data_IF_493544212984
#
_entry.id   IF_493544212984
#
_cell.length_a   1.000
_cell.length_b   1.000
_cell.length_c   1.000
_cell.angle_alpha   90.00
_cell.angle_beta   90.00
_cell.angle_gamma   90.00
#
_symmetry.space_group_name_H-M   'P 1'
#
loop_
_entity.id
_entity.type
_entity.pdbx_description
1 polymer ?
#
# COMPACT_ATOMS: atom_id res chain seq x y z
N UNK A 1 15.71 18.76 63.86
CA UNK A 1 16.61 17.07 63.58
C UNK A 1 16.40 16.80 62.16
N UNK A 2 17.84 16.52 61.78
CA UNK A 2 18.51 16.81 60.33
C UNK A 2 18.63 15.69 59.59
N UNK A 3 19.01 16.31 58.53
CA UNK A 3 19.38 15.88 57.00
C UNK A 3 20.01 14.27 57.08
N UNK A 4 20.46 13.64 55.92
CA UNK A 4 21.30 12.91 55.52
C UNK A 4 21.12 11.32 54.64
N UNK A 5 21.04 11.79 53.47
CA UNK A 5 21.54 10.47 52.78
C UNK A 5 23.13 10.64 52.07
N UNK A 6 23.90 9.55 52.10
CA UNK A 6 25.81 9.81 51.49
C UNK A 6 25.38 9.14 50.44
N UNK A 7 26.67 10.22 49.79
CA UNK A 7 27.13 10.06 48.17
C UNK A 7 27.91 8.82 48.75
N UNK A 8 28.15 7.95 47.46
CA UNK A 8 29.15 6.92 46.84
C UNK A 8 28.70 5.70 45.91
N UNK A 9 29.87 5.64 45.08
CA UNK A 9 31.29 5.75 45.20
C UNK A 9 31.66 5.76 43.78
N UNK A 10 32.46 6.62 42.95
CA UNK A 10 33.47 6.64 41.83
C UNK A 10 34.59 5.73 42.06
N UNK A 11 35.00 4.44 41.39
CA UNK A 11 36.04 3.89 40.89
C UNK A 11 36.41 3.10 39.65
N UNK A 12 37.24 4.17 38.97
CA UNK A 12 38.51 3.91 38.58
C UNK A 12 38.55 2.95 37.65
N UNK A 13 38.74 3.26 35.99
CA UNK A 13 40.13 2.77 35.40
C UNK A 13 40.10 1.25 35.02
N UNK A 14 40.68 1.21 33.32
CA UNK A 14 41.47 0.58 33.01
C UNK A 14 41.00 -0.59 31.69
N UNK A 15 41.94 0.30 30.45
CA UNK A 15 42.24 -0.45 29.41
C UNK A 15 41.82 -0.03 28.02
N UNK A 16 42.86 0.41 27.38
CA UNK A 16 43.24 1.12 26.09
C UNK A 16 43.87 -0.49 25.25
N UNK A 17 43.32 -0.57 24.59
CA UNK A 17 43.59 -1.41 23.20
C UNK A 17 43.62 -0.67 22.04
N UNK A 18 44.98 0.08 21.34
CA UNK A 18 44.98 0.48 20.25
C UNK A 18 44.89 -0.70 19.09
N UNK A 19 43.72 -0.43 18.05
CA UNK A 19 43.97 -1.67 17.14
C UNK A 19 44.89 -0.39 16.16
N UNK A 20 45.37 -0.59 15.22
CA UNK A 20 46.16 0.08 14.07
C UNK A 20 45.34 -1.10 13.08
N UNK A 21 44.85 -0.82 11.84
CA UNK A 21 44.41 -1.51 10.87
C UNK A 21 45.89 -0.72 9.88
N UNK A 22 46.57 -1.07 8.99
CA UNK A 22 47.25 -1.15 8.36
C UNK A 22 46.58 -0.48 6.78
N UNK A 23 47.12 1.02 6.24
CA UNK A 23 46.61 0.67 4.59
C UNK A 23 48.25 -0.14 3.87
N UNK A 24 47.41 -1.32 2.88
CA UNK A 24 48.06 -1.15 2.17
C UNK A 24 47.76 -0.49 0.69
N UNK A 25 48.56 0.22 0.34
CA UNK A 25 48.62 0.41 -1.19
C UNK A 25 49.57 -0.44 -2.03
N UNK A 26 47.91 -0.65 -3.34
CA UNK A 26 48.86 -1.37 -4.65
C UNK A 26 48.98 -0.65 -5.45
N UNK A 27 50.14 -0.32 -5.75
CA UNK A 27 50.58 0.76 -7.24
C UNK A 27 50.11 -0.13 -9.00
N UNK A 28 49.74 0.67 -9.67
CA UNK A 28 49.29 0.54 -10.89
C UNK A 28 50.51 0.28 -11.34
N UNK A 29 51.05 -0.83 -12.26
CA UNK A 29 51.42 -0.78 -13.38
C UNK A 29 50.88 -1.56 -14.52
N UNK A 30 50.51 -0.69 -15.84
CA UNK A 30 50.03 -1.07 -17.32
C UNK A 30 51.86 -1.12 -17.80
N UNK A 31 51.94 -1.73 -18.93
CA UNK A 31 50.91 -1.70 -20.74
C UNK A 31 51.05 -3.11 -20.94
N UNK A 32 50.22 -3.23 -21.67
CA UNK A 32 50.52 -4.60 -22.88
C UNK A 32 49.54 -4.63 -24.31
N UNK A 33 50.09 -4.16 -25.23
CA UNK A 33 49.40 -3.89 -26.77
C UNK A 33 49.54 -5.80 -27.50
N UNK A 34 48.60 -6.62 -27.12
CA UNK A 34 49.21 -7.62 -28.72
C UNK A 34 47.88 -8.07 -29.69
N UNK A 35 47.78 -7.76 -30.69
CA UNK A 35 47.21 -8.36 -32.25
C UNK A 35 47.10 -9.58 -32.04
N UNK A 36 45.17 -9.72 -32.76
CA UNK A 36 45.31 -10.82 -33.65
C UNK A 36 45.28 -12.01 -33.79
N UNK A 37 44.21 -12.20 -33.46
CA UNK A 37 43.41 -13.99 -33.52
C UNK A 37 42.28 -14.21 -34.44
N UNK A 38 41.85 -14.06 -35.55
CA UNK A 38 40.16 -14.48 -36.21
C UNK A 38 40.36 -16.37 -36.11
N UNK A 39 39.73 -16.37 -34.94
CA UNK A 39 39.29 -18.19 -34.74
C UNK A 39 37.97 -18.16 -35.51
N UNK A 40 37.48 -19.17 -36.67
CA UNK A 40 36.35 -19.61 -36.89
C UNK A 40 36.44 -20.61 -36.25
N UNK A 41 35.11 -20.53 -35.00
CA UNK A 41 34.76 -21.75 -34.58
C UNK A 41 33.35 -22.35 -34.84
N UNK A 42 33.15 -23.57 -34.24
CA UNK A 42 31.80 -23.80 -35.48
C UNK A 42 30.23 -23.73 -34.68
N UNK A 43 29.64 -23.88 -35.82
CA UNK A 43 28.32 -23.72 -35.73
C UNK A 43 27.67 -24.42 -34.47
N UNK A 44 27.48 -23.84 -33.73
CA UNK A 44 26.75 -24.57 -32.04
C UNK A 44 25.16 -24.74 -32.69
N UNK A 45 24.49 -25.91 -33.55
CA UNK A 45 23.06 -26.08 -33.55
C UNK A 45 22.63 -25.90 -32.16
N UNK A 46 21.89 -24.81 -32.44
CA UNK A 46 21.21 -24.22 -31.39
C UNK A 46 19.92 -25.12 -31.06
N UNK A 47 19.94 -25.68 -29.93
CA UNK A 47 18.65 -27.02 -29.86
C UNK A 47 17.40 -25.53 -29.48
N UNK A 48 16.53 -25.82 -29.93
CA UNK A 48 15.21 -24.87 -30.00
C UNK A 48 14.61 -25.40 -28.53
N UNK A 49 15.18 -25.07 -27.35
CA UNK A 49 14.53 -25.01 -26.20
C UNK A 49 12.89 -24.78 -26.18
N UNK A 50 12.02 -26.06 -26.02
CA UNK A 50 10.49 -25.38 -26.36
C UNK A 50 10.40 -24.93 -24.64
N UNK A 51 10.57 -23.37 -24.81
CA UNK A 51 9.82 -22.51 -23.70
C UNK A 51 8.51 -22.11 -23.69
N UNK A 52 8.08 -22.69 -23.30
CA UNK A 52 6.34 -22.85 -23.25
C UNK A 52 5.79 -21.64 -23.57
N UNK A 53 5.30 -21.15 -24.64
CA UNK A 53 4.61 -20.19 -24.90
C UNK A 53 3.65 -19.74 -23.88
N UNK A 54 3.72 -18.96 -22.78
CA UNK A 54 2.87 -18.32 -21.65
C UNK A 54 1.96 -17.64 -22.84
N UNK A 55 0.53 -18.91 -22.96
CA UNK A 55 -0.78 -18.35 -23.72
C UNK A 55 -1.41 -16.76 -23.44
N UNK A 56 -0.59 -16.17 -23.65
CA UNK A 56 -1.46 -14.30 -23.26
C UNK A 56 -2.41 -14.59 -23.83
N UNK A 57 -3.70 -14.33 -23.02
CA UNK A 57 -4.84 -14.43 -23.93
C UNK A 57 -5.26 -12.81 -24.27
N UNK A 58 -5.01 -12.51 -25.21
CA UNK A 58 -5.13 -11.42 -25.80
C UNK A 58 -6.71 -10.42 -25.56
N UNK A 59 -5.94 -9.64 -24.50
CA UNK A 59 -7.13 -8.31 -23.72
C UNK A 59 -7.67 -7.89 -24.96
N UNK A 60 -9.03 -7.82 -24.63
CA UNK A 60 -9.64 -6.63 -25.57
C UNK A 60 -9.70 -5.22 -25.36
N UNK A 61 -9.56 -5.25 -25.99
CA UNK A 61 -8.68 -3.38 -25.39
C UNK A 61 -10.05 -2.48 -25.17
N UNK A 62 -11.11 -3.04 -25.01
CA UNK A 62 -12.32 -2.29 -24.27
C UNK A 62 -12.90 -2.60 -23.24
N UNK A 63 -12.08 -3.62 -22.44
CA UNK A 63 -12.24 -4.35 -21.88
C UNK A 63 -11.84 -3.29 -20.31
N UNK A 64 -13.03 -3.41 -19.37
CA UNK A 64 -12.26 -3.10 -17.91
C UNK A 64 -12.75 -3.55 -16.66
N UNK A 65 -11.25 -3.46 -16.30
CA UNK A 65 -11.31 -4.50 -15.35
C UNK A 65 -11.34 -4.24 -13.74
N UNK A 66 -11.86 -4.61 -12.83
CA UNK A 66 -11.78 -4.53 -11.67
C UNK A 66 -10.73 -5.79 -11.17
N UNK A 67 -9.88 -5.06 -9.57
CA UNK A 67 -8.98 -5.43 -9.04
C UNK A 67 -9.52 -5.89 -7.71
N UNK A 68 -9.64 -6.66 -7.35
CA UNK A 68 -9.73 -6.42 -5.51
C UNK A 68 -8.69 -7.75 -5.18
N UNK A 69 -8.28 -7.23 -4.14
CA UNK A 69 -6.88 -8.12 -2.94
C UNK A 69 -7.85 -8.98 -2.38
N UNK A 70 -7.68 -10.57 -2.28
CA UNK A 70 -8.89 -11.04 -1.51
C UNK A 70 -7.24 -11.03 0.00
N UNK A 71 -7.61 -11.11 0.93
CA UNK A 71 -6.63 -10.88 2.00
C UNK A 71 -7.11 -12.41 2.38
N UNK A 72 -8.10 -13.50 2.25
CA UNK A 72 -8.70 -14.31 2.43
C UNK A 72 -7.12 -15.41 3.03
N UNK A 73 -7.42 -16.04 4.31
CA UNK A 73 -5.84 -16.96 4.79
C UNK A 73 -4.92 -17.57 4.29
N UNK A 74 -3.90 -17.30 4.32
CA UNK A 74 -2.53 -17.04 3.14
C UNK A 74 -2.64 -18.41 2.48
N UNK A 75 -3.00 -19.58 2.90
CA UNK A 75 -3.57 -20.41 1.31
C UNK A 75 -4.00 -20.02 0.27
N UNK A 76 -5.03 -19.29 0.05
CA UNK A 76 -6.12 -18.71 -0.87
C UNK A 76 -5.68 -17.45 -0.91
N UNK A 77 -4.21 -16.75 -0.60
CA UNK A 77 -3.85 -14.99 -0.64
C UNK A 77 -4.06 -14.76 -2.31
N UNK A 78 -4.82 -14.47 -2.95
CA UNK A 78 -4.89 -13.64 -4.44
C UNK A 78 -5.75 -12.82 -4.58
N UNK A 79 -5.28 -11.85 -6.06
CA UNK A 79 -5.84 -10.86 -6.27
C UNK A 79 -7.22 -11.58 -7.40
N UNK A 80 -8.21 -11.09 -7.32
CA UNK A 80 -9.45 -11.34 -8.33
C UNK A 80 -9.55 -10.49 -9.45
N UNK A 81 -9.86 -10.63 -10.26
CA UNK A 81 -9.86 -10.01 -11.60
C UNK A 81 -11.49 -10.45 -12.14
N UNK A 82 -12.32 -9.25 -11.85
CA UNK A 82 -13.69 -9.40 -12.53
C UNK A 82 -13.74 -8.09 -13.93
N UNK A 83 -14.76 -8.75 -14.48
CA UNK A 83 -15.52 -7.71 -15.84
C UNK A 83 -16.32 -6.04 -15.44
N UNK A 84 -15.93 -5.19 -15.00
CA UNK A 84 -16.36 -4.41 -14.44
C UNK A 84 -17.96 -3.95 -15.34
N UNK A 85 -17.93 -4.42 -16.30
CA UNK A 85 -19.72 -4.20 -17.43
C UNK A 85 -20.78 -5.27 -16.97
N UNK A 86 -19.24 -6.69 -16.02
CA UNK A 86 -20.64 -7.99 -16.25
C UNK A 86 -20.29 -8.36 -14.68
N UNK A 87 -20.11 -7.54 -13.50
CA UNK A 87 -19.61 -8.34 -12.30
C UNK A 87 -20.71 -9.50 -11.84
N UNK A 88 -21.83 -9.20 -12.37
CA UNK A 88 -22.39 -10.69 -12.05
C UNK A 88 -22.23 -11.88 -12.40
N UNK A 89 -20.79 -11.94 -13.45
CA UNK A 89 -20.33 -13.25 -14.18
C UNK A 89 -19.18 -13.61 -13.04
N UNK A 90 -18.96 -12.70 -12.16
CA UNK A 90 -17.88 -13.02 -10.98
C UNK A 90 -16.52 -13.36 -11.34
N UNK A 91 -15.24 -13.83 -10.67
CA UNK A 91 -14.38 -13.81 -11.13
C UNK A 91 -13.82 -14.68 -12.39
N UNK A 92 -13.01 -13.79 -13.22
CA UNK A 92 -12.80 -14.49 -14.25
C UNK A 92 -11.40 -14.16 -14.83
N UNK A 93 -10.47 -14.10 -13.81
CA UNK A 93 -9.16 -14.42 -13.72
C UNK A 93 -8.65 -14.14 -12.38
N UNK A 94 -7.16 -14.98 -12.17
CA UNK A 94 -6.92 -14.71 -10.53
C UNK A 94 -5.37 -15.16 -10.34
N UNK A 95 -4.59 -13.50 -9.79
CA UNK A 95 -3.20 -13.67 -9.62
C UNK A 95 -2.96 -14.26 -8.44
N UNK A 96 -1.84 -14.98 -8.48
CA UNK A 96 -1.89 -15.65 -6.69
C UNK A 96 -0.13 -16.28 -6.72
N UNK A 97 0.55 -16.06 -7.75
CA UNK A 97 2.00 -16.27 -7.07
C UNK A 97 2.67 -15.15 -6.52
N UNK A 98 3.26 -15.68 -5.93
CA UNK A 98 4.17 -14.75 -4.52
C UNK A 98 3.20 -13.21 -4.34
N UNK A 99 1.81 -13.91 -4.06
CA UNK A 99 0.82 -13.19 -3.19
C UNK A 99 0.93 -13.73 -1.92
N UNK A 100 0.83 -12.93 -0.86
CA UNK A 100 0.86 -13.36 0.50
C UNK A 100 -0.05 -11.78 1.43
N UNK A 101 -1.08 -12.45 2.19
CA UNK A 101 -1.79 -11.51 2.61
C UNK A 101 -2.20 -9.83 1.83
N UNK A 102 -2.92 -9.76 0.68
CA UNK A 102 -2.46 -8.53 -0.55
C UNK A 102 -3.50 -7.40 0.46
N UNK A 103 -2.81 -6.64 1.08
CA UNK A 103 -3.65 -5.26 1.30
C UNK A 103 -4.07 -4.52 0.24
N UNK A 104 -3.18 -2.61 -0.14
CA UNK A 104 -3.18 -1.90 -1.17
C UNK A 104 -2.81 -2.57 -2.28
N UNK A 105 -3.52 -1.76 -3.35
CA UNK A 105 -3.41 -2.83 -5.24
C UNK A 105 -3.67 -1.49 -5.81
N UNK A 106 -2.49 -1.10 -7.01
CA UNK A 106 -2.53 -0.46 -7.79
C UNK A 106 -2.57 -1.33 -9.36
N UNK A 107 -2.84 -0.06 -10.15
CA UNK A 107 -3.04 -0.50 -11.29
C UNK A 107 -2.41 0.74 -12.21
N UNK A 108 -1.74 0.51 -13.33
CA UNK A 108 -1.13 2.05 -13.77
C UNK A 108 -1.99 1.81 -15.40
N UNK A 109 -1.58 3.01 -15.76
CA UNK A 109 -2.09 2.79 -17.40
C UNK A 109 -1.36 1.72 -18.27
N UNK A 110 -0.72 1.63 -17.89
CA UNK A 110 -0.03 -0.02 -18.77
C UNK A 110 -0.86 -1.13 -18.23
N UNK A 111 -1.61 -1.08 -17.16
CA UNK A 111 -2.24 -2.49 -16.67
C UNK A 111 -1.27 -3.46 -15.98
N UNK A 112 -0.05 -2.81 -15.92
CA UNK A 112 0.85 -3.21 -14.73
C UNK A 112 0.31 -3.34 -12.96
N UNK A 113 -0.48 -4.69 -12.65
CA UNK A 113 -0.71 -4.36 -11.37
C UNK A 113 0.11 -4.46 -10.22
N UNK A 114 0.25 -3.73 -9.65
CA UNK A 114 0.64 -3.89 -8.21
C UNK A 114 0.37 -4.35 -7.09
N UNK A 115 0.53 -4.98 -6.03
CA UNK A 115 0.39 -5.60 -5.03
C UNK A 115 1.48 -5.36 -3.60
N UNK A 116 0.67 -4.67 -2.51
CA UNK A 116 1.47 -4.83 -1.39
C UNK A 116 1.30 -6.15 -0.64
N UNK A 117 1.97 -7.11 -0.22
CA UNK A 117 2.06 -8.10 0.50
C UNK A 117 2.18 -8.23 1.72
N UNK A 118 1.16 -7.68 2.48
CA UNK A 118 1.68 -7.37 4.02
C UNK A 118 1.42 -8.60 4.81
N UNK A 119 2.78 -9.51 5.22
CA UNK A 119 2.87 -10.77 5.67
C UNK A 119 2.96 -10.21 7.08
N UNK A 120 1.72 -10.59 8.03
CA UNK A 120 1.28 -9.93 9.77
C UNK A 120 2.79 -10.25 10.43
N UNK A 121 3.70 -9.22 10.29
CA UNK A 121 4.73 -8.35 11.14
C UNK A 121 5.61 -9.51 11.34
N UNK A 122 6.15 -9.64 10.18
CA UNK A 122 8.07 -10.45 9.96
C UNK A 122 9.01 -9.77 9.16
N UNK A 123 8.67 -8.30 8.91
CA UNK A 123 9.91 -7.79 8.25
C UNK A 123 10.12 -8.04 6.86
N UNK A 124 9.58 -8.59 6.24
CA UNK A 124 9.88 -9.63 4.91
C UNK A 124 8.63 -9.36 4.07
N UNK A 125 7.77 -8.50 4.15
CA UNK A 125 6.97 -7.80 3.08
C UNK A 125 7.66 -7.23 2.01
N UNK A 126 6.82 -7.69 0.33
CA UNK A 126 7.09 -7.05 -0.54
C UNK A 126 6.06 -6.91 -1.19
N UNK A 127 6.31 -5.17 -2.12
CA UNK A 127 5.68 -5.01 -3.13
C UNK A 127 5.86 -6.15 -4.36
N UNK A 128 5.03 -7.02 -5.21
CA UNK A 128 4.71 -7.52 -6.18
C UNK A 128 4.25 -6.87 -7.83
N UNK A 129 4.94 -6.71 -8.61
CA UNK A 129 4.55 -5.98 -9.98
C UNK A 129 3.94 -7.19 -10.77
N UNK A 130 2.98 -7.28 -11.64
CA UNK A 130 2.21 -8.10 -12.80
C UNK A 130 1.91 -7.57 -13.99
N UNK A 131 2.67 -8.12 -15.11
CA UNK A 131 2.42 -7.73 -16.42
C UNK A 131 0.94 -8.18 -16.51
N UNK A 132 0.05 -7.22 -17.32
CA UNK A 132 -1.22 -7.47 -18.11
C UNK A 132 -1.51 -9.66 -18.49
N UNK A 133 -2.16 -9.52 -17.98
CA UNK A 133 -2.52 -10.98 -17.81
C UNK A 133 -1.70 -12.08 -17.83
N UNK A 134 -0.57 -11.30 -16.84
CA UNK A 134 0.73 -12.40 -16.30
C UNK A 134 0.05 -12.71 -14.74
N UNK A 135 0.46 -14.11 -14.13
CA UNK A 135 0.74 -14.20 -13.13
C UNK A 135 1.90 -14.51 -12.49
N UNK A 136 2.88 -14.00 -13.03
CA UNK A 136 4.19 -14.03 -12.40
C UNK A 136 4.47 -12.48 -12.08
N UNK A 137 5.58 -12.44 -10.88
CA UNK A 137 5.63 -11.22 -11.13
C UNK A 137 6.94 -10.89 -11.68
N UNK A 138 6.98 -9.21 -12.19
CA UNK A 138 8.06 -9.46 -13.34
C UNK A 138 9.00 -8.31 -12.36
N UNK A 139 8.99 -7.04 -11.37
CA UNK A 139 9.28 -6.63 -10.14
C UNK A 139 9.31 -7.10 -8.92
N UNK A 140 9.30 -7.22 -7.63
CA UNK A 140 9.29 -6.97 -6.57
C UNK A 140 10.27 -6.04 -5.55
N UNK A 141 9.38 -4.92 -4.70
CA UNK A 141 10.32 -4.26 -3.87
C UNK A 141 10.19 -4.76 -2.39
N UNK A 142 11.79 -4.74 -1.82
CA UNK A 142 11.74 -5.78 -0.65
C UNK A 142 12.56 -4.38 0.66
N UNK A 143 12.35 -5.03 1.86
CA UNK A 143 12.71 -4.58 2.47
C UNK A 143 11.90 -3.38 3.07
N UNK A 144 10.56 -3.82 3.19
CA UNK A 144 9.33 -2.98 3.59
C UNK A 144 8.61 -3.83 4.74
N UNK A 145 8.46 -3.10 5.91
CA UNK A 145 7.92 -3.57 7.56
C UNK A 145 6.36 -4.26 7.25
N UNK A 146 5.65 -3.35 6.56
CA UNK A 146 4.59 -3.47 6.71
C UNK A 146 3.66 -2.83 5.73
N UNK A 147 3.67 -3.73 4.40
CA UNK A 147 3.44 -2.93 3.24
C UNK A 147 1.26 -3.10 3.27
N UNK A 148 0.98 -1.79 3.03
CA UNK A 148 -0.11 -1.33 3.50
C UNK A 148 -1.01 -0.79 1.94
N UNK A 149 -0.32 -0.22 1.59
CA UNK A 149 -0.42 0.23 -0.21
C UNK A 149 0.94 0.74 -1.03
N UNK A 150 0.34 0.61 -2.09
CA UNK A 150 1.44 1.10 -3.02
C UNK A 150 0.20 1.98 -4.39
N UNK A 151 1.31 2.69 -4.77
CA UNK A 151 1.01 3.61 -6.08
C UNK A 151 2.19 4.02 -6.97
N UNK A 152 1.74 4.40 -7.97
CA UNK A 152 3.08 4.89 -9.36
C UNK A 152 2.34 5.90 -10.13
N UNK A 153 3.63 6.87 -9.80
CA UNK A 153 2.88 8.28 -10.41
C UNK A 153 3.15 8.53 -12.29
N UNK A 154 3.16 8.84 -12.66
CA UNK A 154 2.77 9.57 -14.05
C UNK A 154 3.87 9.43 -14.68
N UNK A 155 4.93 9.95 -14.13
CA UNK A 155 6.44 9.83 -13.93
C UNK A 155 6.90 8.15 -13.93
N UNK A 156 6.58 7.13 -13.41
CA UNK A 156 7.06 5.97 -12.79
C UNK A 156 7.77 5.86 -11.76
N UNK A 157 7.60 6.93 -10.87
CA UNK A 157 7.77 7.01 -9.61
C UNK A 157 6.72 5.73 -8.34
N UNK A 158 7.36 5.28 -7.58
CA UNK A 158 7.07 4.47 -7.03
C UNK A 158 7.13 4.77 -5.60
N UNK A 159 5.86 5.02 -4.97
CA UNK A 159 5.42 5.05 -3.70
C UNK A 159 4.89 3.50 -2.95
N UNK A 160 5.22 3.26 -1.90
CA UNK A 160 5.37 2.31 -0.65
C UNK A 160 4.38 2.56 0.43
N UNK A 161 3.66 2.71 1.15
CA UNK A 161 3.22 3.04 2.39
C UNK A 161 3.81 1.76 2.95
N UNK A 162 4.68 1.66 3.87
CA UNK A 162 5.31 0.96 4.99
C UNK A 162 4.25 1.87 6.56
N UNK A 163 3.08 0.84 6.88
CA UNK A 163 2.89 1.15 8.43
C UNK A 163 3.81 1.46 9.31
N UNK A 164 4.67 0.13 9.75
CA UNK A 164 5.40 -0.02 10.27
C UNK A 164 6.68 0.30 10.25
N UNK A 165 7.63 1.14 9.51
CA UNK A 165 8.89 2.00 9.13
C UNK A 165 9.76 0.81 9.17
N UNK A 166 9.70 -0.14 8.60
CA UNK A 166 11.38 -1.63 8.86
C UNK A 166 11.18 -2.22 10.42
N UNK A 167 10.85 -1.18 11.43
CA UNK A 167 10.77 -2.15 12.43
C UNK A 167 9.56 -2.93 13.10
N UNK A 168 9.51 -3.80 12.61
CA UNK A 168 8.19 -4.61 13.41
C UNK A 168 8.28 -4.92 14.61
N UNK A 169 9.01 -4.82 15.43
CA UNK A 169 9.23 -4.67 17.05
C UNK A 169 8.16 -3.96 17.31
N UNK A 170 7.19 -3.66 17.28
CA UNK A 170 5.98 -3.16 18.10
C UNK A 170 6.87 -2.55 19.18
N UNK A 171 6.96 -0.90 18.84
CA UNK A 171 7.68 -0.71 20.54
C UNK A 171 6.13 -0.80 21.33
N UNK A 172 5.75 -1.78 22.28
CA UNK A 172 4.85 -2.07 23.36
C UNK A 172 5.43 -0.56 24.74
N UNK A 173 4.66 0.44 24.86
CA UNK A 173 4.63 1.19 25.44
C UNK A 173 5.10 0.35 26.99
N UNK A 174 5.60 0.71 27.83
CA UNK A 174 4.98 0.84 29.35
C UNK A 174 4.00 1.03 29.50
N UNK A 175 2.88 -0.05 29.33
CA UNK A 175 1.46 0.24 29.80
C UNK A 175 0.64 -0.45 28.64
N UNK A 176 1.03 -1.59 27.54
CA UNK A 176 0.84 -2.26 26.46
C UNK A 176 -0.77 -1.63 25.69
N UNK A 177 -0.42 -0.50 25.13
CA UNK A 177 -0.73 0.85 24.01
C UNK A 177 0.36 -0.23 22.79
N UNK A 178 -0.60 -0.27 21.94
CA UNK A 178 0.04 -0.53 20.18
C UNK A 178 0.09 0.97 19.90
N UNK A 179 1.70 1.56 19.75
CA UNK A 179 1.33 2.49 19.02
C UNK A 179 2.15 2.34 18.01
N UNK A 180 1.64 2.95 16.97
CA UNK A 180 2.67 3.04 15.54
C UNK A 180 3.75 4.74 15.15
N UNK A 181 5.02 4.36 16.01
CA UNK A 181 5.55 5.53 15.76
C UNK A 181 6.57 5.67 14.71
N UNK A 182 7.19 5.04 13.80
CA UNK A 182 8.17 5.03 13.14
C UNK A 182 7.53 4.59 11.88
N UNK A 183 6.34 4.42 10.75
CA UNK A 183 5.81 4.12 9.94
C UNK A 183 6.35 5.51 8.68
N UNK A 184 6.68 4.69 7.66
CA UNK A 184 6.94 5.17 6.49
C UNK A 184 6.71 5.19 5.08
N UNK A 185 6.51 6.03 4.60
CA UNK A 185 6.43 5.85 2.54
C UNK A 185 8.37 5.69 1.76
N UNK A 186 8.42 4.66 1.39
CA UNK A 186 9.55 4.40 0.79
C UNK A 186 8.98 4.82 -0.35
N UNK A 187 10.03 5.87 -1.54
CA UNK A 187 10.14 6.15 -2.42
C UNK A 187 11.10 5.69 -3.56
N UNK A 188 10.63 5.09 -5.15
CA UNK A 188 11.36 4.29 -5.96
C UNK A 188 11.58 4.93 -6.95
N UNK A 189 12.92 5.07 -7.45
CA UNK A 189 12.81 5.98 -8.85
C UNK A 189 12.36 4.72 -10.00
N UNK A 190 11.36 5.69 -10.82
CA UNK A 190 11.26 4.79 -12.17
C UNK A 190 11.63 3.54 -12.68
N UNK A 191 11.39 2.61 -12.97
CA UNK A 191 12.09 1.30 -13.21
C UNK A 191 12.72 0.84 -12.40
N UNK A 192 13.26 0.96 -11.18
CA UNK A 192 14.11 0.77 -10.21
C UNK A 192 13.67 0.43 -8.96
N UNK A 193 14.57 -0.75 -8.30
CA UNK A 193 14.11 -1.44 -6.98
C UNK A 193 15.06 -0.89 -5.90
N UNK A 194 16.13 -0.03 -6.10
CA UNK A 194 16.39 0.36 -4.84
C UNK A 194 16.33 1.64 -4.31
N UNK A 195 15.67 1.88 -3.21
CA UNK A 195 14.77 3.00 -2.60
C UNK A 195 15.79 4.44 -2.52
N UNK A 196 15.46 5.12 -3.29
CA UNK A 196 15.94 6.75 -3.58
C UNK A 196 15.40 7.54 -2.51
N UNK A 197 14.31 7.62 -1.92
CA UNK A 197 14.04 8.52 -0.58
C UNK A 197 12.90 7.68 0.75
N UNK A 198 12.97 8.14 1.57
CA UNK A 198 11.76 7.92 2.83
C UNK A 198 11.29 9.39 3.69
N UNK A 199 10.08 8.78 3.72
CA UNK A 199 9.10 10.27 3.91
C UNK A 199 8.68 9.32 5.80
N UNK A 200 9.20 10.13 6.63
CA UNK A 200 8.63 9.08 8.01
C UNK A 200 7.44 10.41 8.87
N UNK A 201 6.64 9.24 9.56
CA UNK A 201 5.92 9.66 10.05
C UNK A 201 5.56 9.26 11.68
N UNK A 202 4.95 9.91 12.26
CA UNK A 202 4.90 9.76 14.01
C UNK A 202 3.44 9.12 14.12
N UNK A 203 3.37 8.20 12.86
CA UNK A 203 2.20 7.23 13.02
C UNK A 203 1.82 6.52 11.71
N UNK A 204 1.38 6.13 11.42
CA UNK A 204 1.39 4.83 10.02
C UNK A 204 0.99 5.28 9.10
N UNK A 205 1.76 5.25 7.95
CA UNK A 205 0.98 5.58 6.93
C UNK A 205 0.23 4.75 6.14
N UNK A 206 -1.00 4.39 5.97
CA UNK A 206 -2.00 3.60 5.48
C UNK A 206 -2.59 3.53 4.13
N UNK A 207 -2.78 4.77 3.38
CA UNK A 207 -3.29 4.89 2.40
C UNK A 207 -2.51 6.37 1.31
N UNK A 208 -2.41 5.54 -0.22
CA UNK A 208 -1.47 6.67 -0.57
C UNK A 208 -2.28 7.19 -1.88
N UNK A 209 -2.64 8.43 -2.23
CA UNK A 209 -2.68 8.89 -3.58
C UNK A 209 -2.30 10.18 -4.30
N UNK A 210 -2.19 10.58 -5.85
CA UNK A 210 -1.62 11.31 -6.39
C UNK A 210 -2.41 12.14 -6.88
N UNK A 211 -2.50 13.65 -7.32
CA UNK A 211 -2.90 14.52 -7.76
C UNK A 211 -1.95 14.49 -9.28
N UNK A 212 -2.64 15.59 -10.50
CA UNK A 212 -2.14 15.23 -12.18
C UNK A 212 -0.68 15.92 -11.85
N UNK A 213 -0.28 16.90 -10.33
CA UNK A 213 1.52 17.27 -10.45
C UNK A 213 2.13 16.29 -9.86
N UNK A 214 1.85 15.00 -9.72
CA UNK A 214 2.69 13.98 -8.69
C UNK A 214 2.70 14.25 -7.17
N UNK A 215 1.65 15.45 -6.76
CA UNK A 215 1.73 15.66 -5.69
C UNK A 215 1.44 14.34 -4.40
N UNK A 216 2.54 13.96 -3.92
CA UNK A 216 1.64 12.84 -2.94
C UNK A 216 0.52 13.33 -1.73
N UNK A 217 -0.40 12.30 -1.76
CA UNK A 217 -0.91 12.99 -0.44
C UNK A 217 -1.04 11.27 0.41
N UNK A 218 -0.84 11.38 1.56
CA UNK A 218 -0.72 9.96 2.10
C UNK A 218 -2.00 10.44 3.52
N UNK A 219 -2.45 9.80 3.54
CA UNK A 219 -3.35 9.11 4.59
C UNK A 219 -2.86 8.20 5.69
N UNK A 220 -2.65 8.50 7.21
CA UNK A 220 -1.90 8.10 8.08
C UNK A 220 -2.74 8.12 9.30
N UNK A 221 -2.31 7.40 10.21
CA UNK A 221 -2.78 6.97 11.45
C UNK A 221 -1.88 7.81 12.68
N UNK A 222 -2.39 9.09 13.44
CA UNK A 222 -1.39 9.58 14.58
C UNK A 222 -1.13 8.88 15.24
N UNK A 223 0.32 8.61 15.91
CA UNK A 223 0.92 7.21 16.94
C UNK A 223 0.11 6.66 17.46
N UNK A 224 -1.12 7.10 18.39
CA UNK A 224 -1.67 7.16 19.88
C UNK A 224 -2.62 7.56 19.56
N UNK A 225 -3.52 8.24 18.88
CA UNK A 225 -4.83 8.88 18.44
C UNK A 225 -5.37 8.32 17.17
N UNK A 226 -6.31 7.42 17.27
CA UNK A 226 -7.11 6.91 16.49
C UNK A 226 -7.54 8.05 15.41
N UNK A 227 -7.67 9.58 15.46
CA UNK A 227 -6.27 10.21 15.23
C UNK A 227 -5.69 10.56 13.80
N UNK A 228 -6.96 10.03 12.73
CA UNK A 228 -6.34 10.09 11.09
C UNK A 228 -5.90 11.53 10.37
N UNK A 229 -5.27 11.41 9.94
CA UNK A 229 -4.74 12.87 9.15
C UNK A 229 -4.06 12.94 7.55
N UNK A 230 -4.30 13.57 6.98
CA UNK A 230 -4.06 13.21 5.71
C UNK A 230 -2.85 14.66 5.25
N UNK A 231 -1.58 14.23 4.63
CA UNK A 231 -0.33 14.91 4.16
C UNK A 231 -0.08 15.03 3.26
N UNK A 232 -0.06 15.82 2.22
CA UNK A 232 0.32 16.69 0.76
C UNK A 232 1.69 16.77 0.88
N UNK A 233 2.73 15.99 -0.59
CA UNK A 233 3.81 16.21 -0.47
C UNK A 233 4.26 16.43 -2.02
N UNK A 234 4.67 18.22 -2.36
CA UNK A 234 5.30 18.17 -3.94
C UNK A 234 5.82 16.80 -3.93
N UNK A 235 6.22 17.45 -5.14
CA UNK A 235 7.47 16.04 -6.17
C UNK A 235 8.90 16.41 -5.04
N UNK A 236 9.60 15.34 -4.85
CA UNK A 236 10.82 15.77 -4.33
C UNK A 236 10.96 15.77 -2.93
N UNK A 237 9.58 16.72 -2.52
CA UNK A 237 9.54 16.93 -1.24
C UNK A 237 10.09 16.72 0.10
N UNK A 238 11.00 16.40 1.15
CA UNK A 238 10.73 15.48 2.49
C UNK A 238 9.88 16.51 3.21
N UNK A 239 9.42 17.64 2.99
CA UNK A 239 8.20 18.27 4.14
C UNK A 239 7.46 17.75 3.95
N UNK A 240 5.79 17.50 4.15
CA UNK A 240 4.05 17.96 3.40
C UNK A 240 3.61 18.63 4.75
N UNK A 241 2.35 18.63 3.53
CA UNK A 241 1.51 20.23 4.72
C UNK A 241 0.30 19.18 4.96
N UNK A 242 -0.12 18.54 6.80
CA UNK A 242 -1.47 18.77 7.06
C UNK A 242 -2.57 19.13 6.48
N UNK A 243 -3.51 18.42 5.91
CA UNK A 243 -4.71 18.74 4.84
C UNK A 243 -5.98 18.50 5.88
N UNK A 244 -6.03 18.23 7.05
CA UNK A 244 -7.76 17.62 7.66
C UNK A 244 -7.18 18.59 8.92
N UNK A 245 -8.36 19.10 9.47
CA UNK A 245 -9.20 19.45 10.69
C UNK A 245 -8.24 18.28 11.87
N UNK A 246 -7.87 18.59 13.25
CA UNK A 246 -7.52 17.55 14.25
C UNK A 246 -8.73 16.81 14.49
N UNK A 247 -8.69 15.95 14.28
CA UNK A 247 -9.62 14.19 14.62
C UNK A 247 -10.98 14.37 13.80
N UNK A 248 -10.65 15.18 12.78
CA UNK A 248 -11.83 15.07 11.71
C UNK A 248 -11.91 13.61 11.21
N UNK A 249 -11.26 12.90 10.98
CA UNK A 249 -11.45 11.64 10.37
C UNK A 249 -11.08 10.75 11.59
N UNK A 250 -12.07 9.46 11.95
CA UNK A 250 -11.18 8.25 12.89
C UNK A 250 -11.01 7.16 11.99
N UNK A 251 -9.73 6.90 12.22
CA UNK A 251 -8.79 5.98 11.52
C UNK A 251 -9.16 6.10 10.07
N UNK A 252 -8.03 6.37 9.19
CA UNK A 252 -8.16 6.20 7.60
C UNK A 252 -8.23 4.79 7.36
N UNK A 253 -9.22 4.42 6.32
CA UNK A 253 -9.53 3.26 5.46
C UNK A 253 -8.60 3.89 4.02
N UNK A 254 -9.00 4.75 3.47
CA UNK A 254 -8.81 4.75 2.25
C UNK A 254 -8.76 6.34 1.85
N UNK A 255 -7.62 6.69 0.63
CA UNK A 255 -8.03 8.19 0.19
C UNK A 255 -8.06 8.09 -1.29
N UNK A 256 -8.57 9.47 -1.94
CA UNK A 256 -8.97 9.31 -3.13
C UNK A 256 -8.92 11.14 -3.57
N UNK A 257 -8.80 11.13 -4.51
CA UNK A 257 -9.13 12.89 -5.06
C UNK A 257 -9.91 12.44 -6.42
N UNK A 258 -11.45 13.20 -6.32
CA UNK A 258 -12.01 13.29 -7.60
C UNK A 258 -11.43 14.47 -8.77
N UNK A 259 -12.03 14.49 -9.43
CA UNK A 259 -11.48 15.70 -11.03
C UNK A 259 -11.87 16.91 -10.22
N UNK A 260 -12.62 17.42 -9.52
CA UNK A 260 -13.18 18.50 -8.71
C UNK A 260 -11.99 19.24 -7.88
N UNK A 261 -11.28 17.94 -7.63
CA UNK A 261 -9.59 18.30 -6.59
C UNK A 261 -10.31 18.10 -5.32
N UNK A 262 -11.66 17.42 -4.73
CA UNK A 262 -11.71 17.37 -3.24
C UNK A 262 -11.43 15.94 -3.09
N UNK A 263 -10.85 15.93 -1.90
CA UNK A 263 -10.37 15.10 -1.00
C UNK A 263 -11.69 13.59 -0.53
N UNK A 264 -11.38 12.80 -0.54
CA UNK A 264 -12.44 11.47 -0.22
C UNK A 264 -11.62 10.94 0.63
N UNK A 265 -12.03 10.55 1.86
CA UNK A 265 -11.43 9.88 2.83
C UNK A 265 -12.54 9.06 3.50
N UNK A 266 -11.91 7.51 3.75
CA UNK A 266 -12.61 6.77 4.75
C UNK A 266 -12.64 6.74 5.93
N UNK A 267 -13.64 7.16 6.35
CA UNK A 267 -13.91 7.24 7.74
C UNK A 267 -13.96 5.70 8.61
N UNK A 268 -13.14 4.88 8.92
CA UNK A 268 -13.16 3.61 8.83
C UNK A 268 -13.93 2.91 9.89
N UNK A 269 -14.30 3.63 11.25
CA UNK A 269 -14.43 3.81 12.31
C UNK A 269 -16.15 4.10 12.47
N UNK A 270 -16.63 5.40 11.55
CA UNK A 270 -17.66 5.84 11.78
C UNK A 270 -18.23 5.10 10.26
N UNK A 271 -17.69 4.46 9.42
CA UNK A 271 -18.36 3.51 8.56
C UNK A 271 -18.97 4.55 6.93
N UNK A 272 -18.30 5.45 6.69
CA UNK A 272 -18.82 6.54 5.90
C UNK A 272 -17.65 6.81 5.04
N UNK A 273 -17.43 7.76 4.02
CA UNK A 273 -16.65 8.29 3.32
C UNK A 273 -17.12 9.68 3.47
N UNK A 274 -15.96 10.69 3.92
CA UNK A 274 -15.59 11.98 4.10
C UNK A 274 -15.15 12.59 2.88
N UNK A 275 -16.57 13.50 2.35
CA UNK A 275 -15.75 14.58 0.88
C UNK A 275 -15.08 15.64 1.38
N UNK A 276 -14.02 16.55 1.46
CA UNK A 276 -13.49 17.40 1.57
C UNK A 276 -13.20 18.30 0.70
N UNK A 277 -13.33 19.61 0.67
CA UNK A 277 -13.21 20.61 -0.50
C UNK A 277 -12.76 21.45 -0.51
N UNK A 278 -11.77 21.68 1.26
CA UNK A 278 -10.87 22.31 1.39
C UNK A 278 -9.90 21.93 2.46
N UNK A 279 -8.72 22.74 2.72
CA UNK A 279 -7.54 22.44 3.70
C UNK A 279 -8.29 23.08 5.02
N UNK A 280 -8.62 21.89 6.16
CA UNK A 280 -8.51 22.55 7.69
C UNK A 280 -10.31 23.01 7.44
N UNK A 281 -11.39 22.08 6.93
CA UNK A 281 -12.30 22.57 7.27
C UNK A 281 -13.01 21.38 7.20
N UNK A 282 -13.92 21.23 7.92
CA UNK A 282 -15.11 20.10 8.10
C UNK A 282 -15.55 19.42 6.51
N UNK A 283 -15.85 18.17 6.45
CA UNK A 283 -16.60 17.48 4.89
C UNK A 283 -17.44 18.10 4.88
N UNK A 284 -17.56 18.46 3.67
CA UNK A 284 -18.45 19.02 2.49
C UNK A 284 -19.67 18.60 2.12
N UNK A 285 -19.83 17.21 2.36
CA UNK A 285 -20.45 15.75 2.20
C UNK A 285 -19.98 14.69 2.93
N UNK A 286 -20.88 13.68 3.50
CA UNK A 286 -20.40 12.35 4.11
C UNK A 286 -21.73 11.62 2.99
N UNK A 287 -20.62 10.42 2.55
CA UNK A 287 -21.42 9.07 2.12
C UNK A 287 -21.29 7.62 3.18
N UNK A 288 -22.18 7.49 3.20
CA UNK A 288 -22.42 5.90 3.69
C UNK A 288 -22.59 4.91 2.85
N UNK A 289 -21.61 4.12 3.18
CA UNK A 289 -20.89 2.66 2.41
C UNK A 289 -22.23 1.65 2.85
N UNK A 290 -22.90 1.83 3.97
CA UNK A 290 -23.50 0.81 4.30
C UNK A 290 -22.81 -0.98 4.96
N UNK A 291 -20.97 -0.36 4.93
CA UNK A 291 -20.24 -1.22 5.26
C UNK A 291 -19.94 -1.23 7.26
N UNK A 292 -19.45 -2.34 6.95
CA UNK A 292 -18.77 -2.31 9.03
C UNK A 292 -17.02 -2.04 8.64
N UNK A 293 -16.75 -1.29 8.73
CA UNK A 293 -15.19 -0.92 8.73
C UNK A 293 -14.73 -0.94 7.33
N UNK A 294 -14.96 0.62 6.33
CA UNK A 294 -14.94 0.59 5.01
C UNK A 294 -13.19 0.59 5.13
N UNK A 295 -12.64 -0.19 3.99
CA UNK A 295 -11.07 0.12 3.69
C UNK A 295 -10.80 1.11 2.64
N UNK A 296 -10.44 0.43 1.45
CA UNK A 296 -9.56 1.01 0.29
C UNK A 296 -11.15 1.39 -0.42
N UNK A 297 -10.43 2.88 -0.96
CA UNK A 297 -11.48 3.69 -1.73
C UNK A 297 -10.80 3.48 -3.33
N UNK A 298 -11.32 3.24 -4.80
CA UNK A 298 -10.91 3.79 -5.60
C UNK A 298 -12.58 4.00 -6.51
N UNK A 299 -12.10 5.45 -7.92
CA UNK A 299 -12.88 5.34 -8.27
C UNK A 299 -12.52 4.85 -10.16
N UNK A 300 -13.79 4.93 -10.48
CA UNK A 300 -13.86 4.44 -11.69
C UNK A 300 -13.02 5.28 -12.94
N UNK A 301 -12.91 5.06 -14.17
CA UNK A 301 -12.30 5.80 -15.41
C UNK A 301 -13.36 7.32 -15.32
N UNK A 302 -14.47 6.82 -15.42
CA UNK A 302 -15.37 8.78 -15.38
C UNK A 302 -15.41 9.02 -14.24
N UNK A 303 -15.04 8.41 -12.90
CA UNK A 303 -15.77 9.10 -11.92
C UNK A 303 -16.27 9.14 -11.17
N UNK A 304 -17.98 8.46 -11.99
CA UNK A 304 -19.28 8.56 -11.76
C UNK A 304 -19.45 7.09 -10.63
N UNK A 305 -18.55 6.24 -10.50
CA UNK A 305 -18.78 5.26 -9.47
C UNK A 305 -17.26 5.18 -8.63
N UNK A 306 -17.73 5.52 -7.55
CA UNK A 306 -16.89 4.43 -6.43
C UNK A 306 -16.67 2.87 -5.53
N UNK A 307 -16.07 2.45 -5.62
CA UNK A 307 -15.72 1.29 -5.61
C UNK A 307 -15.01 1.20 -3.84
N UNK A 308 -16.07 0.27 -2.83
CA UNK A 308 -15.12 0.70 -1.61
C UNK A 308 -15.03 -0.87 -0.95
N UNK A 309 -13.87 -1.11 -0.45
CA UNK A 309 -13.77 -2.85 0.37
C UNK A 309 -13.93 -2.34 1.84
N UNK A 310 -14.42 -3.54 2.24
CA UNK A 310 -14.30 -4.01 3.66
C UNK A 310 -14.24 -5.46 4.22
N UNK A 311 -12.52 -5.14 4.48
CA UNK A 311 -11.97 -6.57 5.02
C UNK A 311 -12.41 -6.42 6.26
N UNK A 312 -13.41 -7.55 6.44
CA UNK A 312 -13.47 -7.76 8.23
C UNK A 312 -13.55 -9.47 8.31
N UNK A 313 -12.51 -9.80 8.31
CA UNK A 313 -12.23 -10.84 8.78
C UNK A 313 -12.54 -10.66 10.48
N UNK A 314 -13.37 -11.71 10.88
CA UNK A 314 -14.26 -11.97 12.03
C UNK A 314 -12.84 -12.69 12.68
N UNK A 315 -12.01 -12.26 13.20
CA UNK A 315 -10.63 -12.91 13.80
C UNK A 315 -11.02 -14.20 14.51
N UNK A 316 -11.07 -15.60 14.32
CA UNK A 316 -10.90 -16.64 14.91
C UNK A 316 -10.21 -16.06 16.17
N UNK A 317 -10.27 -15.49 16.68
CA UNK A 317 -9.45 -14.33 18.10
C UNK A 317 -10.32 -14.08 18.98
N UNK A 318 -11.27 -14.47 19.51
CA UNK A 318 -12.17 -14.20 20.91
C UNK A 318 -11.89 -12.28 20.68
N UNK A 319 -12.74 -11.89 20.10
CA UNK A 319 -13.77 -10.40 20.49
C UNK A 319 -15.27 -11.35 20.55
N UNK A 320 -15.27 -12.14 21.34
CA UNK A 320 -16.57 -12.13 21.82
C UNK A 320 -16.91 -10.64 23.35
N UNK A 321 -16.84 -9.81 22.32
CA UNK A 321 -17.96 -8.97 22.79
C UNK A 321 -19.33 -8.47 22.37
N UNK A 322 -20.37 -9.00 22.45
CA UNK A 322 -21.38 -8.54 21.50
C UNK A 322 -21.83 -7.63 21.82
N UNK A 323 -21.15 -6.86 22.58
CA UNK A 323 -22.15 -5.31 23.21
C UNK A 323 -21.60 -3.70 22.19
N UNK A 324 -20.62 -3.69 21.09
CA UNK A 324 -20.42 -2.93 20.57
C UNK A 324 -21.36 -2.98 19.11
N UNK A 325 -22.81 -3.30 19.39
CA UNK A 325 -23.84 -3.01 18.28
C UNK A 325 -24.04 -1.83 18.63
N UNK A 326 -23.44 -0.69 17.82
CA UNK A 326 -23.99 0.38 17.50
C UNK A 326 -25.28 0.31 16.95
N UNK A 327 -26.05 1.83 17.29
CA UNK A 327 -27.65 1.85 16.98
C UNK A 327 -27.68 1.78 15.14
N UNK A 328 -26.74 1.63 14.36
CA UNK A 328 -27.04 1.62 12.83
C UNK A 328 -27.12 0.64 12.32
N UNK A 329 -28.01 -0.19 12.12
CA UNK A 329 -28.51 -1.58 11.41
C UNK A 329 -27.25 -2.72 11.44
N UNK A 330 -28.17 -3.24 10.32
CA UNK A 330 -27.19 -4.43 9.36
C UNK A 330 -25.98 -3.76 8.96
N UNK A 331 -25.13 -3.90 9.38
CA UNK A 331 -23.48 -3.41 8.70
C UNK A 331 -22.96 -4.93 7.82
N UNK A 332 -22.44 -4.66 6.68
CA UNK A 332 -22.12 -5.45 5.67
C UNK A 332 -20.46 -5.89 5.69
N UNK A 333 -20.23 -6.77 6.50
CA UNK A 333 -18.42 -6.90 6.72
C UNK A 333 -18.56 -8.03 5.66
N UNK A 334 -16.88 -8.53 4.77
CA UNK A 334 -16.39 -8.82 3.94
C UNK A 334 -17.04 -8.25 2.31
N UNK A 335 -17.34 -7.68 2.36
CA UNK A 335 -18.16 -6.54 0.95
C UNK A 335 -17.14 -5.70 0.16
N UNK A 336 -17.24 -5.76 -1.08
CA UNK A 336 -17.08 -4.84 -2.11
C UNK A 336 -18.32 -4.12 -2.45
N UNK A 337 -18.84 -2.67 -2.13
CA UNK A 337 -19.63 -2.06 -2.38
C UNK A 337 -19.56 -1.03 -3.50
N UNK A 338 -20.35 -0.96 -4.40
CA UNK A 338 -20.21 0.10 -5.59
C UNK A 338 -21.68 1.28 -5.71
N UNK A 339 -20.65 2.05 -5.10
CA UNK A 339 -21.86 4.07 -4.74
C UNK A 339 -21.85 4.59 -6.07
N UNK A 340 -22.90 4.58 -6.78
CA UNK A 340 -22.71 6.28 -7.39
C UNK A 340 -22.29 7.47 -6.57
N UNK A 341 -21.49 8.02 -7.42
CA UNK A 341 -20.57 9.13 -6.70
C UNK A 341 -21.38 10.11 -6.26
N UNK A 342 -22.35 10.52 -7.50
CA UNK A 342 -22.94 12.14 -7.60
C UNK A 342 -23.83 11.76 -6.39
N UNK A 343 -24.64 10.78 -6.81
CA UNK A 343 -26.36 10.61 -5.62
C UNK A 343 -25.56 10.37 -3.74
N UNK A 344 -24.49 9.31 -3.96
CA UNK A 344 -24.02 8.55 -2.85
C UNK A 344 -24.88 7.32 -2.93
N UNK A 345 -25.40 6.98 -3.68
CA UNK A 345 -26.17 5.90 -3.63
C UNK A 345 -25.41 4.53 -3.87
N UNK A 346 -25.62 3.68 -2.72
CA UNK A 346 -25.55 2.31 -3.06
C UNK A 346 -25.71 1.48 -4.35
N UNK A 347 -25.21 0.99 -5.37
CA UNK A 347 -25.92 0.61 -6.51
C UNK A 347 -25.86 -0.86 -6.21
N UNK A 348 -24.36 -1.16 -5.90
CA UNK A 348 -24.50 -2.83 -6.02
C UNK A 348 -23.52 -2.71 -4.60
N UNK A 349 -23.68 -4.58 -4.40
CA UNK A 349 -22.83 -5.27 -3.36
C UNK A 349 -22.77 -6.37 -3.80
N UNK A 350 -21.53 -6.90 -4.01
CA UNK A 350 -20.47 -7.78 -4.06
C UNK A 350 -19.99 -8.69 -2.65
N UNK A 351 -20.37 -9.61 -2.66
CA UNK A 351 -20.22 -10.49 -1.57
C UNK A 351 -19.99 -11.77 -1.33
N UNK A 352 -18.68 -12.82 -0.85
CA UNK A 352 -18.82 -14.21 -1.02
C UNK A 352 -18.66 -14.91 -2.15
N UNK A 353 -18.04 -14.28 -3.16
CA UNK A 353 -17.63 -14.98 -4.65
C UNK A 353 -16.86 -15.95 -4.13
N UNK A 354 -16.16 -16.58 -3.03
CA UNK A 354 -15.69 -17.31 -2.63
C UNK A 354 -15.81 -17.47 -1.26
N UNK A 355 -15.76 -18.69 -0.77
CA UNK A 355 -15.58 -19.07 0.89
C UNK A 355 -14.28 -18.59 1.23
N UNK A 356 -14.75 -17.13 2.28
CA UNK A 356 -13.54 -16.82 2.96
C UNK A 356 -13.13 -15.89 2.43
N UNK A 357 -13.71 -15.16 1.00
CA UNK A 357 -13.18 -13.77 0.61
C UNK A 357 -13.41 -12.66 1.42
N UNK A 358 -12.23 -11.99 1.37
CA UNK A 358 -12.05 -10.75 2.23
C UNK A 358 -11.41 -9.59 1.68
N UNK A 359 -12.24 -8.82 1.02
CA UNK A 359 -11.99 -7.98 0.13
C UNK A 359 -11.01 -6.69 0.88
N UNK A 360 -9.59 -6.86 0.35
CA UNK A 360 -8.73 -5.99 1.42
C UNK A 360 -8.38 -4.41 0.58
N UNK A 361 -8.06 -5.17 -1.04
CA UNK A 361 -7.64 -3.87 -1.71
C UNK A 361 -8.52 -3.58 -2.96
N UNK A 362 -8.43 -2.73 -3.68
CA UNK A 362 -9.63 -2.45 -4.90
C UNK A 362 -8.76 -1.77 -5.64
N UNK A 363 -8.78 -1.86 -7.12
CA UNK A 363 -8.15 -1.18 -8.33
C UNK A 363 -8.72 -1.42 -9.71
N UNK A 364 -8.61 -0.45 -10.51
CA UNK A 364 -9.77 -0.35 -11.93
C UNK A 364 -8.43 -0.37 -12.85
N UNK A 365 -9.19 -0.67 -13.88
CA UNK A 365 -8.04 -0.48 -15.19
C UNK A 365 -9.43 -0.28 -16.58
N UNK A 366 -9.22 0.75 -16.93
CA UNK A 366 -8.01 1.37 -17.34
C UNK A 366 -8.26 2.57 -16.04
N UNK A 367 -7.05 2.98 -14.65
CA UNK A 367 -7.55 3.87 -13.77
C UNK A 367 -7.99 5.53 -14.14
N UNK A 368 -8.80 5.88 -12.92
CA UNK A 368 -8.81 6.85 -13.13
C UNK A 368 -7.95 8.21 -13.28
N UNK A 369 -8.20 8.86 -14.25
CA UNK A 369 -6.95 10.16 -14.55
C UNK A 369 -6.96 10.64 -13.35
N UNK A 370 -5.44 11.14 -12.82
CA UNK A 370 -5.57 11.56 -11.47
C UNK A 370 -6.03 13.26 -11.56
N UNK A 371 -6.26 13.43 -10.66
CA UNK A 371 -7.59 14.59 -10.51
C UNK A 371 -6.34 15.49 -10.10
N UNK A 372 -7.70 16.97 -10.36
CA UNK A 372 -5.96 18.19 -10.64
C UNK A 372 -5.82 18.11 -8.69
N UNK A 373 -5.09 18.88 -8.22
CA UNK A 373 -4.45 19.68 -6.34
C UNK A 373 -5.84 19.41 -5.77
N UNK A 374 -5.74 18.73 -4.92
CA UNK A 374 -6.70 19.29 -3.67
C UNK A 374 -6.79 20.78 -2.76
#
# INVERSE_FOLDING_TARGET
MPLGFPPGRADSLGGAKHIAVSLLACTMLSPGCSSGATATGPLVSERAGNAARVETIARNADASYLYVADHANPSNAQVDVLLRKDLAKGIIREVSKRIEYPAGIFVDVSDNLYVANAVESSGHDTVTVYKAGSNQPFRTYRGIGCAADVLAGSDGTVYIADLCGGNVRKTMRAGGDRCIENGEVHVYAAGGTKQIRALHFKGGPSSLTLDDKNNLYVGYENACASAGQVRRYAPGAVKGVDLLPHDAVPFIGGIALDSGGQLLVVSTLRSVIDVFSAEHQPPSRVISTGQTFPGRIVFDKLQNLLYVTSPYLPDSHAEASPQRITPMGVKRPNTLVVIDYQSGKLLYTLKKLVSGWAPAGVAVFPPAPFAPQF
#
